data_IF_728494185321
#
_entry.id   IF_728494185321
#
_cell.length_a   1.000
_cell.length_b   1.000
_cell.length_c   1.000
_cell.angle_alpha   90.00
_cell.angle_beta   90.00
_cell.angle_gamma   90.00
#
_symmetry.space_group_name_H-M   'P 1'
#
loop_
_entity.id
_entity.type
_entity.pdbx_description
1 polymer ?
#
# COMPACT_ATOMS: atom_id res chain seq x y z
N UNK A 1 -14.44 6.07 14.96
CA UNK A 1 -14.75 5.03 14.77
C UNK A 1 -13.60 3.99 15.16
N UNK A 2 -14.09 3.19 15.84
CA UNK A 2 -12.42 2.39 16.22
C UNK A 2 -12.94 0.84 15.65
N UNK A 3 -11.86 0.36 15.69
CA UNK A 3 -12.06 -1.48 15.31
C UNK A 3 -10.89 -2.23 16.37
N UNK A 4 -11.84 -2.98 16.76
CA UNK A 4 -11.23 -3.79 18.12
C UNK A 4 -10.82 -5.28 17.41
N UNK A 5 -9.59 -6.04 16.69
CA UNK A 5 -10.02 -7.37 16.88
C UNK A 5 -9.28 -7.95 17.95
N UNK A 6 -10.24 -9.07 18.08
CA UNK A 6 -9.48 -10.19 19.15
C UNK A 6 -9.28 -11.17 19.33
N UNK A 7 -8.06 -11.89 19.30
CA UNK A 7 -7.53 -13.05 19.17
C UNK A 7 -7.64 -14.39 19.79
N UNK A 8 -8.43 -15.27 19.94
CA UNK A 8 -8.55 -16.56 20.66
C UNK A 8 -8.13 -17.86 19.63
N UNK A 9 -6.15 -17.91 20.03
CA UNK A 9 -5.90 -19.43 19.52
C UNK A 9 -6.08 -18.88 18.05
N UNK A 10 -6.93 -19.66 17.33
CA UNK A 10 -7.28 -19.95 15.92
C UNK A 10 -8.33 -19.20 15.34
N UNK A 11 -9.09 -18.35 16.64
CA UNK A 11 -10.09 -17.79 16.11
C UNK A 11 -9.90 -15.80 15.92
N UNK A 12 -10.73 -15.17 15.16
CA UNK A 12 -10.83 -14.08 15.64
C UNK A 12 -11.93 -13.72 15.15
N UNK A 13 -12.28 -12.78 15.96
CA UNK A 13 -13.31 -11.76 16.15
C UNK A 13 -13.16 -10.66 15.99
N UNK A 14 -14.32 -9.94 15.35
CA UNK A 14 -13.95 -8.52 15.29
C UNK A 14 -14.72 -7.60 15.80
N UNK A 15 -14.81 -6.74 16.63
CA UNK A 15 -15.71 -5.56 17.28
C UNK A 15 -15.79 -4.32 16.93
N UNK A 16 -16.51 -3.62 16.06
CA UNK A 16 -16.43 -2.67 15.96
C UNK A 16 -17.44 -1.53 16.86
N UNK A 17 -16.60 -0.15 16.78
CA UNK A 17 -17.03 0.71 17.58
C UNK A 17 -17.04 1.97 16.78
N UNK A 18 -18.36 2.80 17.47
CA UNK A 18 -18.69 4.57 17.08
C UNK A 18 -17.64 5.71 17.62
N UNK A 19 -17.53 4.90 19.15
CA UNK A 19 -16.69 6.02 20.43
C UNK A 19 -15.69 5.35 20.72
N UNK A 20 -15.01 6.50 21.40
CA UNK A 20 -13.85 5.77 22.29
C UNK A 20 -14.09 5.50 23.82
N UNK A 21 -15.44 5.95 23.96
CA UNK A 21 -16.10 5.87 25.39
C UNK A 21 -16.40 4.16 25.28
N UNK A 22 -16.97 3.79 24.44
CA UNK A 22 -17.24 2.64 24.14
C UNK A 22 -16.28 1.72 24.27
N UNK A 23 -15.10 1.59 23.23
CA UNK A 23 -13.97 1.06 23.42
C UNK A 23 -13.32 0.80 24.78
N UNK A 24 -13.15 1.63 25.70
CA UNK A 24 -13.07 1.94 26.97
C UNK A 24 -13.73 0.98 28.09
N UNK A 25 -15.01 1.25 27.70
CA UNK A 25 -15.98 -0.12 28.69
C UNK A 25 -15.56 -1.50 28.00
N UNK A 26 -15.15 -1.54 26.68
CA UNK A 26 -14.86 -2.75 26.43
C UNK A 26 -13.85 -3.41 27.14
N UNK A 27 -12.66 -2.52 27.23
CA UNK A 27 -11.52 -2.72 27.84
C UNK A 27 -11.52 -2.87 29.06
N UNK A 28 -12.16 -2.36 29.90
CA UNK A 28 -12.86 -2.07 31.46
C UNK A 28 -13.33 -3.92 31.43
N UNK A 29 -14.42 -4.43 30.58
CA UNK A 29 -15.09 -5.35 30.53
C UNK A 29 -14.13 -6.97 29.86
N UNK A 30 -12.68 -6.33 29.17
CA UNK A 30 -11.64 -7.51 28.98
C UNK A 30 -10.63 -7.17 29.15
N UNK A 31 -9.78 -7.14 30.41
CA UNK A 31 -8.80 -6.36 30.75
C UNK A 31 -7.72 -7.38 30.66
N UNK A 32 -8.13 -8.40 30.10
CA UNK A 32 -7.11 -9.50 29.22
C UNK A 32 -6.51 -8.91 27.92
N UNK A 33 -7.15 -8.10 27.27
CA UNK A 33 -7.14 -7.72 25.76
C UNK A 33 -5.86 -6.73 25.78
N UNK A 34 -5.58 -6.20 26.50
CA UNK A 34 -4.88 -4.47 26.74
C UNK A 34 -4.54 -3.77 25.49
N UNK A 35 -5.79 -3.25 25.18
CA UNK A 35 -5.97 -2.66 23.73
C UNK A 35 -5.67 -1.03 24.00
N UNK A 36 -5.80 -0.75 25.40
CA UNK A 36 -4.64 0.40 25.32
C UNK A 36 -3.16 0.00 26.12
N UNK A 37 -2.39 0.68 25.33
CA UNK A 37 -1.06 0.72 25.84
C UNK A 37 -0.81 1.89 27.23
N UNK A 38 -0.77 1.04 28.25
CA UNK A 38 -0.98 1.75 29.64
C UNK A 38 0.43 2.84 29.53
N UNK A 39 1.23 3.48 29.27
CA UNK A 39 2.06 4.33 28.83
C UNK A 39 3.02 4.57 29.98
N UNK A 40 2.07 4.37 31.47
CA UNK A 40 2.69 4.91 32.46
C UNK A 40 3.09 3.27 33.20
N UNK A 41 3.86 2.47 32.32
CA UNK A 41 4.36 1.78 33.24
C UNK A 41 5.92 1.63 32.48
N UNK A 42 6.38 2.10 31.59
CA UNK A 42 7.75 2.12 31.02
C UNK A 42 8.85 2.74 31.35
N UNK A 43 8.76 3.99 32.56
CA UNK A 43 10.21 4.39 32.66
C UNK A 43 9.94 4.39 34.64
N UNK A 44 9.47 3.12 35.23
CA UNK A 44 10.08 2.90 36.60
C UNK A 44 10.28 1.76 37.00
N UNK A 45 10.95 1.13 36.12
CA UNK A 45 11.46 -0.39 37.17
C UNK A 45 12.78 0.11 37.53
N UNK A 46 12.90 0.16 38.69
CA UNK A 46 14.11 -0.04 40.04
C UNK A 46 14.97 -1.40 39.29
N UNK A 47 15.85 -1.59 38.96
CA UNK A 47 17.23 -2.76 38.63
C UNK A 47 16.59 -3.66 39.80
N UNK A 48 16.14 -4.64 39.65
CA UNK A 48 16.47 -5.85 40.53
C UNK A 48 15.08 -6.37 41.52
N UNK A 49 13.58 -5.89 40.95
CA UNK A 49 12.31 -6.74 41.53
C UNK A 49 11.52 -8.22 40.80
N UNK A 50 11.42 -8.88 41.48
CA UNK A 50 11.03 -10.24 41.28
C UNK A 50 9.69 -10.01 39.55
N UNK A 51 10.70 -10.95 38.51
CA UNK A 51 9.94 -10.93 37.46
C UNK A 51 8.60 -11.21 37.09
N UNK A 52 7.42 -10.47 37.36
CA UNK A 52 5.99 -11.09 37.27
C UNK A 52 5.70 -12.37 36.81
N UNK A 53 5.50 -13.21 37.73
CA UNK A 53 4.49 -14.56 37.25
C UNK A 53 4.27 -14.99 36.18
N UNK A 54 5.11 -15.80 35.11
CA UNK A 54 4.23 -16.02 34.03
C UNK A 54 2.82 -17.23 34.51
N UNK A 55 1.71 -16.79 34.81
CA UNK A 55 0.30 -18.33 35.24
C UNK A 55 0.91 -18.32 33.68
N UNK A 56 1.15 -19.85 33.71
CA UNK A 56 0.47 -21.39 32.90
C UNK A 56 -0.83 -21.40 32.61
N UNK A 57 -0.83 -21.41 31.74
CA UNK A 57 -2.27 -22.13 30.91
C UNK A 57 -3.32 -21.92 30.54
N UNK A 58 -3.65 -21.16 30.02
CA UNK A 58 -5.33 -20.09 29.62
C UNK A 58 -4.90 -19.34 28.06
N UNK A 59 -5.79 -19.48 27.25
CA UNK A 59 -5.55 -18.99 25.60
C UNK A 59 -5.62 -17.56 26.53
N UNK A 60 -4.32 -16.92 25.94
CA UNK A 60 -4.02 -15.66 25.91
C UNK A 60 -5.02 -14.76 24.82
N UNK A 61 -5.81 -14.49 24.78
CA UNK A 61 -6.57 -13.53 23.62
C UNK A 61 -5.50 -12.31 23.69
N UNK A 62 -5.39 -12.57 22.09
CA UNK A 62 -5.20 -10.84 22.05
C UNK A 62 -5.81 -9.86 21.11
N UNK A 63 -5.71 -8.72 21.87
CA UNK A 63 -6.63 -7.67 20.81
C UNK A 63 -5.35 -6.58 20.63
N UNK A 64 -5.75 -6.21 19.55
CA UNK A 64 -5.77 -5.23 18.69
C UNK A 64 -6.57 -3.89 18.16
N UNK A 65 -6.31 -2.88 18.81
CA UNK A 65 -7.09 -1.64 18.52
C UNK A 65 -7.04 -0.87 17.16
N UNK A 66 -7.47 -0.52 17.00
CA UNK A 66 -7.37 0.07 15.00
C UNK A 66 -7.67 1.40 15.55
N UNK A 67 -7.53 2.59 14.85
CA UNK A 67 -8.40 4.07 15.38
C UNK A 67 -8.59 3.98 13.38
N UNK A 68 -9.78 4.08 13.10
CA UNK A 68 -10.67 4.44 11.72
C UNK A 68 -10.65 6.05 11.68
N UNK A 69 -9.46 6.50 11.64
CA UNK A 69 -9.32 7.94 11.31
C UNK A 69 -10.10 8.38 9.78
N UNK A 70 -9.64 7.74 8.78
CA UNK A 70 -10.19 8.35 7.34
C UNK A 70 -12.10 7.73 7.39
N UNK A 71 -12.74 7.34 8.21
CA UNK A 71 -14.21 6.52 8.52
C UNK A 71 -14.92 7.53 8.15
N UNK A 72 -15.06 9.11 7.87
CA UNK A 72 -15.61 9.71 7.10
C UNK A 72 -15.67 10.18 5.75
N UNK A 73 -14.26 10.34 5.74
CA UNK A 73 -13.94 10.65 4.17
C UNK A 73 -14.21 9.39 3.37
N UNK A 74 -14.48 7.92 3.93
CA UNK A 74 -15.03 6.88 3.78
C UNK A 74 -16.01 6.53 3.10
N UNK A 75 -16.71 7.78 4.15
CA UNK A 75 -18.38 7.68 4.23
C UNK A 75 -18.65 8.46 3.02
N UNK A 76 -18.39 9.79 2.81
CA UNK A 76 -18.35 10.48 2.09
C UNK A 76 -18.17 9.77 0.42
N UNK A 77 -16.67 9.13 0.72
CA UNK A 77 -16.84 8.63 -1.15
C UNK A 77 -17.97 7.55 -1.38
N UNK A 78 -18.54 6.50 -0.40
CA UNK A 78 -19.27 5.72 -0.76
C UNK A 78 -20.77 6.55 -0.78
N UNK A 79 -21.00 7.47 -0.03
CA UNK A 79 -21.90 8.24 -0.61
C UNK A 79 -21.96 8.99 -2.18
N UNK A 80 -20.67 9.23 -2.76
CA UNK A 80 -20.86 9.80 -3.84
C UNK A 80 -21.00 8.53 -4.90
N UNK A 81 -20.51 7.22 -4.33
CA UNK A 81 -20.23 6.17 -5.13
C UNK A 81 -21.62 5.32 -5.35
N UNK A 82 -22.44 5.55 -4.11
CA UNK A 82 -23.85 5.14 -4.60
C UNK A 82 -24.63 6.21 -5.21
N UNK A 83 -24.39 7.51 -5.21
CA UNK A 83 -25.20 8.28 -6.76
C UNK A 83 -24.79 8.48 -7.79
N UNK A 84 -23.58 7.37 -7.99
CA UNK A 84 -23.52 6.72 -9.26
C UNK A 84 -24.06 5.70 -9.47
N UNK A 85 -24.87 4.93 -8.74
CA UNK A 85 -25.26 3.74 -9.23
C UNK A 85 -24.41 2.49 -8.51
N UNK A 86 -23.20 2.83 -7.53
CA UNK A 86 -22.35 2.08 -7.06
C UNK A 86 -22.39 1.56 -5.76
N UNK A 87 -23.61 0.74 -5.78
CA UNK A 87 -23.58 0.70 -3.94
C UNK A 87 -22.46 -0.42 -3.16
N UNK A 88 -22.67 -0.57 -1.92
CA UNK A 88 -21.74 -0.90 -1.23
C UNK A 88 -21.59 -2.49 -1.76
N UNK A 89 -22.95 -2.85 -1.57
CA UNK A 89 -23.19 -3.97 -1.45
C UNK A 89 -22.83 -5.13 -2.90
N UNK A 90 -22.77 -4.10 -4.08
CA UNK A 90 -22.04 -4.64 -4.98
C UNK A 90 -20.74 -4.83 -5.22
N UNK A 91 -19.89 -4.75 -3.77
CA UNK A 91 -18.43 -5.06 -4.19
C UNK A 91 -18.04 -6.61 -3.53
N UNK A 92 -19.25 -7.35 -3.09
CA UNK A 92 -18.87 -8.93 -2.77
C UNK A 92 -19.86 -9.00 -4.01
N UNK A 93 -19.11 -10.34 -4.26
CA UNK A 93 -20.00 -11.27 -5.00
C UNK A 93 -20.65 -11.79 -4.99
N UNK A 94 -21.94 -11.35 -6.33
CA UNK A 94 -22.81 -11.77 -5.82
C UNK A 94 -23.65 -12.99 -6.90
N UNK A 95 -24.45 -13.60 -6.10
CA UNK A 95 -24.94 -14.84 -7.03
C UNK A 95 -25.44 -14.69 -8.23
N UNK A 96 -25.97 -13.65 -8.55
CA UNK A 96 -26.30 -12.66 -10.17
C UNK A 96 -25.61 -12.54 -10.24
N UNK A 97 -25.80 -11.81 -11.86
CA UNK A 97 -24.85 -10.71 -12.32
C UNK A 97 -25.36 -9.37 -12.26
N UNK A 98 -24.92 -8.31 -11.76
CA UNK A 98 -24.70 -7.09 -11.39
C UNK A 98 -24.76 -6.30 -12.76
N UNK A 99 -23.74 -6.53 -13.61
CA UNK A 99 -23.49 -5.65 -14.54
C UNK A 99 -23.33 -6.27 -16.10
N UNK A 100 -23.70 -6.04 -16.92
CA UNK A 100 -22.74 -6.53 -17.97
C UNK A 100 -22.16 -5.65 -19.33
N UNK A 101 -20.74 -6.21 -19.25
CA UNK A 101 -19.67 -5.52 -20.05
C UNK A 101 -20.05 -6.31 -21.35
N UNK A 102 -19.88 -5.05 -22.27
CA UNK A 102 -20.17 -5.36 -24.24
C UNK A 102 -18.76 -5.10 -24.35
N UNK A 103 -18.24 -5.99 -24.99
CA UNK A 103 -16.94 -5.80 -25.99
C UNK A 103 -17.34 -5.52 -27.82
N UNK A 104 -16.91 -4.56 -28.04
CA UNK A 104 -17.42 -4.53 -29.15
C UNK A 104 -18.56 -3.43 -29.64
N UNK A 105 -19.13 -3.48 -30.79
CA UNK A 105 -20.01 -2.62 -31.12
C UNK A 105 -20.87 -3.23 -32.55
N UNK A 106 -22.29 -2.93 -31.99
CA UNK A 106 -23.02 -4.03 -33.51
C UNK A 106 -23.54 -5.86 -33.41
N UNK A 107 -24.06 -6.40 -33.88
CA UNK A 107 -23.95 -7.78 -33.92
C UNK A 107 -23.00 -8.67 -33.20
N UNK A 108 -21.76 -8.44 -33.79
CA UNK A 108 -20.66 -9.05 -32.85
C UNK A 108 -20.27 -8.69 -31.56
N UNK A 109 -21.02 -8.07 -30.95
CA UNK A 109 -20.52 -7.76 -29.53
C UNK A 109 -20.60 -8.85 -28.43
N UNK A 110 -19.74 -9.18 -27.81
CA UNK A 110 -19.31 -10.20 -26.63
C UNK A 110 -19.94 -9.72 -25.63
N UNK A 111 -20.82 -10.35 -25.08
CA UNK A 111 -21.64 -9.41 -23.54
C UNK A 111 -20.68 -10.53 -22.59
N UNK A 112 -20.31 -9.76 -21.63
CA UNK A 112 -19.84 -10.44 -20.42
C UNK A 112 -20.59 -10.12 -19.14
N UNK A 113 -21.07 -11.47 -18.31
CA UNK A 113 -22.01 -11.13 -17.18
C UNK A 113 -20.70 -10.37 -16.16
N UNK A 114 -20.34 -9.71 -15.01
CA UNK A 114 -20.05 -9.31 -13.87
C UNK A 114 -20.85 -9.41 -12.47
N UNK A 115 -20.21 -10.17 -11.64
CA UNK A 115 -21.07 -10.08 -10.36
C UNK A 115 -20.62 -8.94 -8.92
N UNK A 116 -18.92 -8.40 -9.11
CA UNK A 116 -18.99 -7.42 -8.95
C UNK A 116 -18.81 -5.93 -9.10
N UNK A 117 -18.40 -4.93 -8.33
CA UNK A 117 -17.49 -3.97 -9.39
C UNK A 117 -16.17 -4.01 -9.35
N UNK A 118 -15.44 -4.69 -8.43
CA UNK A 118 -14.27 -4.83 -8.63
C UNK A 118 -14.13 -5.87 -10.13
N UNK A 119 -14.78 -6.43 -10.01
CA UNK A 119 -14.22 -7.22 -11.61
C UNK A 119 -14.45 -6.47 -13.49
N UNK A 120 -15.26 -5.41 -12.96
CA UNK A 120 -15.66 -4.69 -13.74
C UNK A 120 -14.23 -4.10 -14.38
N UNK A 121 -13.16 -3.61 -13.59
CA UNK A 121 -11.84 -3.11 -14.00
C UNK A 121 -11.08 -3.74 -14.33
N UNK A 122 -11.00 -5.02 -13.89
CA UNK A 122 -10.27 -6.67 -14.03
C UNK A 122 -10.55 -6.86 -15.33
N UNK A 123 -12.06 -7.14 -15.69
CA UNK A 123 -12.21 -7.53 -17.07
C UNK A 123 -12.60 -6.38 -18.59
N UNK A 124 -12.33 -5.12 -18.25
CA UNK A 124 -11.76 -3.99 -19.18
C UNK A 124 -10.27 -4.13 -19.68
N UNK A 125 -9.37 -4.32 -18.44
CA UNK A 125 -8.17 -4.78 -18.18
C UNK A 125 -7.96 -5.84 -19.17
N UNK A 126 -8.55 -6.79 -19.02
CA UNK A 126 -8.17 -8.25 -19.61
C UNK A 126 -8.55 -8.03 -21.07
N UNK A 127 -9.46 -7.22 -21.31
CA UNK A 127 -9.74 -6.78 -22.72
C UNK A 127 -9.16 -6.26 -23.67
N UNK A 128 -8.29 -5.03 -22.61
CA UNK A 128 -7.84 -3.87 -23.00
C UNK A 128 -6.33 -4.49 -23.22
N UNK A 129 -6.02 -5.69 -22.78
CA UNK A 129 -4.60 -6.16 -22.76
C UNK A 129 -5.09 -7.30 -24.20
N UNK A 130 -5.98 -7.89 -24.36
CA UNK A 130 -5.94 -8.83 -25.75
C UNK A 130 -5.90 -7.91 -26.81
N UNK A 131 -4.72 -8.56 -27.51
CA UNK A 131 -3.68 -8.00 -29.17
C UNK A 131 -2.65 -7.28 -28.49
N UNK A 132 -2.38 -6.50 -27.27
CA UNK A 132 -1.25 -5.78 -26.97
C UNK A 132 0.11 -6.49 -26.68
N UNK A 133 1.07 -7.16 -27.63
CA UNK A 133 2.12 -7.74 -27.06
C UNK A 133 2.87 -7.04 -26.47
N UNK A 134 3.13 -7.24 -24.78
CA UNK A 134 3.97 -6.45 -24.35
C UNK A 134 5.41 -6.83 -24.35
N UNK A 135 6.17 -6.02 -25.07
CA UNK A 135 7.97 -6.51 -25.62
C UNK A 135 8.40 -6.03 -23.90
N UNK A 136 8.98 -6.62 -23.54
CA UNK A 136 10.55 -5.73 -22.36
C UNK A 136 11.61 -5.87 -23.32
N UNK A 137 11.89 -4.82 -23.19
CA UNK A 137 13.67 -4.44 -24.24
C UNK A 137 14.36 -4.48 -23.16
N UNK A 138 15.76 -5.20 -22.73
CA UNK A 138 16.53 -5.42 -21.83
C UNK A 138 17.53 -5.16 -21.62
N UNK A 139 17.52 -4.12 -22.98
CA UNK A 139 18.63 -3.19 -22.91
C UNK A 139 17.97 -2.65 -25.11
N UNK A 140 18.56 -1.33 -25.24
CA UNK A 140 18.54 -0.75 -26.33
C UNK A 140 19.07 -1.29 -27.51
N UNK A 141 19.95 -2.46 -27.52
CA UNK A 141 19.82 -3.55 -28.40
C UNK A 141 19.03 -3.84 -29.04
N UNK A 142 18.20 -4.69 -28.33
CA UNK A 142 16.59 -5.37 -28.51
C UNK A 142 15.65 -4.41 -29.26
N UNK A 143 15.97 -3.47 -29.76
CA UNK A 143 15.05 -2.44 -30.33
C UNK A 143 15.37 -2.08 -32.01
N UNK A 144 14.60 -1.49 -32.47
CA UNK A 144 14.62 -1.42 -34.04
C UNK A 144 15.22 -0.05 -34.12
N UNK A 145 15.29 0.14 -35.18
CA UNK A 145 15.94 1.61 -35.22
C UNK A 145 14.96 2.53 -35.60
N UNK A 146 13.80 2.35 -35.76
CA UNK A 146 12.64 2.79 -36.49
C UNK A 146 12.03 3.25 -34.62
N UNK A 147 11.76 2.24 -33.69
CA UNK A 147 11.42 2.57 -32.32
C UNK A 147 12.47 3.40 -31.61
N UNK A 148 13.65 3.05 -31.57
CA UNK A 148 14.56 4.03 -31.03
C UNK A 148 14.67 5.48 -31.60
N UNK A 149 14.41 6.06 -32.86
CA UNK A 149 14.38 7.25 -33.45
C UNK A 149 12.85 7.91 -32.78
N UNK A 150 11.51 6.97 -32.80
CA UNK A 150 10.16 7.88 -32.82
C UNK A 150 10.08 8.09 -30.93
N UNK A 151 11.03 6.92 -30.09
CA UNK A 151 10.99 7.45 -28.85
C UNK A 151 12.16 8.10 -27.84
N UNK A 152 13.44 7.89 -28.50
CA UNK A 152 14.48 8.85 -27.86
C UNK A 152 15.38 9.72 -28.43
N UNK A 153 14.91 9.73 -30.22
CA UNK A 153 16.19 10.45 -31.00
C UNK A 153 15.32 11.35 -31.40
N UNK A 154 14.05 11.33 -31.59
CA UNK A 154 13.17 12.71 -32.67
C UNK A 154 13.07 13.45 -31.51
N UNK A 155 13.77 14.73 -31.91
CA UNK A 155 13.86 16.27 -31.52
C UNK A 155 12.50 17.02 -31.22
N UNK A 156 11.23 16.55 -31.89
CA UNK A 156 9.99 16.80 -31.27
C UNK A 156 9.50 15.87 -30.32
N UNK A 157 9.84 14.65 -29.81
CA UNK A 157 9.06 14.03 -29.23
C UNK A 157 10.21 13.37 -27.67
N UNK A 158 11.29 13.31 -28.15
CA UNK A 158 11.64 13.15 -27.00
C UNK A 158 12.42 13.82 -25.93
N UNK A 159 11.95 13.37 -24.60
CA UNK A 159 12.51 13.64 -23.26
C UNK A 159 13.73 14.02 -22.74
N UNK A 160 14.80 14.70 -22.71
CA UNK A 160 15.63 15.12 -22.25
C UNK A 160 15.73 15.69 -21.34
N UNK A 161 16.86 15.10 -19.82
CA UNK A 161 17.10 15.63 -18.47
C UNK A 161 18.40 16.41 -19.14
N UNK A 162 18.70 17.60 -18.80
CA UNK A 162 19.55 18.30 -18.72
C UNK A 162 20.49 18.36 -17.25
N UNK A 163 21.48 17.99 -17.45
CA UNK A 163 22.36 17.99 -16.04
C UNK A 163 23.02 19.35 -15.96
N UNK A 164 22.84 19.79 -14.58
CA UNK A 164 23.34 21.62 -14.17
C UNK A 164 23.84 20.77 -13.08
N UNK A 165 25.07 21.62 -13.02
CA UNK A 165 26.14 22.11 -11.90
C UNK A 165 26.39 23.04 -11.39
N UNK A 166 26.03 24.08 -10.30
CA UNK A 166 25.56 25.04 -9.93
C UNK A 166 26.58 25.33 -8.70
N UNK A 167 27.19 26.27 -8.06
CA UNK A 167 28.04 26.08 -6.80
C UNK A 167 27.51 25.74 -5.22
N UNK A 168 26.06 25.93 -5.80
CA UNK A 168 25.04 25.17 -4.44
C UNK A 168 25.05 23.92 -4.34
N UNK A 169 25.64 23.05 -5.33
CA UNK A 169 25.39 21.65 -5.32
C UNK A 169 26.85 21.18 -5.92
N UNK A 170 28.27 21.83 -6.12
CA UNK A 170 29.35 21.28 -6.42
C UNK A 170 29.76 20.78 -5.17
N UNK A 171 29.54 21.49 -3.62
CA UNK A 171 30.44 20.75 -2.54
C UNK A 171 29.93 19.65 -2.42
N UNK A 172 28.62 19.17 -2.32
CA UNK A 172 28.02 18.04 -2.54
C UNK A 172 28.33 16.50 -3.41
N UNK A 173 28.10 16.81 -4.57
CA UNK A 173 28.23 16.28 -5.75
C UNK A 173 29.79 15.78 -5.59
N UNK A 174 30.84 16.54 -5.14
CA UNK A 174 32.45 16.27 -4.89
C UNK A 174 32.81 15.33 -4.06
N UNK A 175 31.62 15.38 -2.96
CA UNK A 175 31.60 14.52 -1.82
C UNK A 175 31.18 13.12 -2.32
N UNK A 176 29.65 13.48 -3.02
CA UNK A 176 29.07 11.83 -3.61
C UNK A 176 30.16 11.21 -4.60
N UNK A 177 30.77 11.93 -5.42
CA UNK A 177 31.96 11.92 -6.27
C UNK A 177 33.10 10.63 -5.77
N UNK A 178 33.66 11.32 -4.29
CA UNK A 178 34.25 10.80 -3.71
C UNK A 178 34.02 9.51 -2.75
N UNK A 179 32.76 9.37 -2.19
CA UNK A 179 32.03 8.45 -1.50
C UNK A 179 31.80 7.45 -2.69
N UNK A 180 31.31 7.64 -3.74
CA UNK A 180 30.66 6.99 -4.43
C UNK A 180 31.69 5.58 -5.61
N UNK A 181 32.92 6.73 -5.95
CA UNK A 181 33.64 6.43 -6.90
C UNK A 181 35.26 6.46 -6.61
N UNK A 182 35.45 6.64 -5.37
CA UNK A 182 37.30 6.91 -5.04
C UNK A 182 37.16 5.40 -4.54
N UNK A 183 38.42 5.38 -4.03
CA UNK A 183 39.00 3.80 -3.95
C UNK A 183 38.86 3.62 -2.81
N UNK A 184 38.29 3.81 -1.96
CA UNK A 184 38.36 3.23 -0.03
C UNK A 184 36.91 2.92 -0.41
N UNK A 185 36.44 1.37 -0.29
CA UNK A 185 35.56 0.65 -0.30
C UNK A 185 34.48 1.25 1.20
N UNK A 186 34.76 1.34 2.53
CA UNK A 186 33.97 1.02 3.71
C UNK A 186 33.23 2.36 3.38
N UNK A 187 33.44 3.84 3.13
CA UNK A 187 32.28 4.68 2.68
C UNK A 187 31.39 4.98 1.98
N UNK A 188 31.92 4.02 0.86
CA UNK A 188 30.55 3.22 -0.64
C UNK A 188 29.76 2.54 0.12
N UNK A 189 30.31 1.26 0.89
CA UNK A 189 29.42 0.24 1.62
C UNK A 189 28.31 0.89 2.42
N UNK A 190 28.83 2.09 3.27
CA UNK A 190 28.03 2.42 4.26
C UNK A 190 26.89 3.64 3.63
N UNK A 191 27.32 3.94 2.74
CA UNK A 191 26.43 4.63 2.26
C UNK A 191 25.59 4.02 0.98
N UNK A 192 25.56 2.70 0.34
CA UNK A 192 24.40 1.94 0.16
C UNK A 192 23.55 1.60 0.82
N UNK A 193 23.93 0.43 2.02
CA UNK A 193 23.84 0.43 3.41
C UNK A 193 22.49 1.34 3.77
N UNK A 194 23.26 2.52 4.32
CA UNK A 194 21.95 3.44 4.99
C UNK A 194 20.63 4.05 3.79
N UNK A 195 20.64 3.75 2.30
CA UNK A 195 20.30 4.57 1.29
C UNK A 195 19.55 3.91 0.30
N UNK A 196 19.66 2.18 0.29
CA UNK A 196 19.23 1.56 -0.47
C UNK A 196 17.42 0.91 -0.72
N UNK A 197 17.21 1.19 0.60
CA UNK A 197 15.84 0.76 0.87
C UNK A 197 15.12 2.15 0.43
N UNK A 198 15.63 3.36 0.73
CA UNK A 198 15.05 4.64 0.32
C UNK A 198 15.08 5.23 -1.12
N UNK A 199 16.18 4.61 -1.95
CA UNK A 199 15.82 4.87 -3.75
C UNK A 199 14.50 5.15 -3.97
N UNK A 200 13.31 4.20 -3.50
CA UNK A 200 12.21 3.97 -3.92
C UNK A 200 11.18 5.50 -3.86
N UNK A 201 11.41 6.53 -2.60
CA UNK A 201 10.91 7.34 -2.63
C UNK A 201 11.63 9.02 -2.58
N UNK A 202 12.50 8.98 -3.44
CA UNK A 202 13.37 10.32 -3.77
C UNK A 202 12.78 11.26 -4.35
N UNK A 203 11.65 11.21 -5.13
CA UNK A 203 10.85 12.27 -5.47
C UNK A 203 9.35 12.17 -4.92
N UNK A 204 9.11 12.39 -3.84
CA UNK A 204 8.06 12.21 -2.99
C UNK A 204 7.76 13.52 -2.37
#
# INVERSE_FOLDING_TARGET
SYLVKVRDGNEEAVYYFHDEKEVRRFHQDNPDLNLFEDETQQELLPLGGPTLVKTNGASRRRGKLIELHESITIQKIIGELARKGLQVDHYAAADRPIFELIEGDGEKAIVHPLFSIPEIHQKIVEIGRRGVQIKRFKGLGEMNAKELFNTTMDPAKRKLLKVDLNDDNAVDADKMFTILMGDVVEPRRQFIEDNALNVRNLDV
#
